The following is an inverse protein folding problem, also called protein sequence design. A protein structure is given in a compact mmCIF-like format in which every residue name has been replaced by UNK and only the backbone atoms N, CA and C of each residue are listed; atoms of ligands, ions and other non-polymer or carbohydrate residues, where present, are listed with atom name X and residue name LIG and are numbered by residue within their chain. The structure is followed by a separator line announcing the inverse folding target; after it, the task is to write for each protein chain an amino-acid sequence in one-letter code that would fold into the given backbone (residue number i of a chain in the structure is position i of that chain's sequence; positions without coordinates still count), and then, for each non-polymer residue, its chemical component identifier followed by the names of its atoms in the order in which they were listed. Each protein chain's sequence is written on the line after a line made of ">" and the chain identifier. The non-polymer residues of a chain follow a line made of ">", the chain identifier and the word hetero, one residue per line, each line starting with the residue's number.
data_IF_508050481543
#
_entry.id   IF_508050481543
#
_cell.length_a   1.000
_cell.length_b   1.000
_cell.length_c   1.000
_cell.angle_alpha   90.00
_cell.angle_beta   90.00
_cell.angle_gamma   90.00
#
_symmetry.space_group_name_H-M   'P 1'
#
loop_
_entity.id
_entity.type
_entity.pdbx_description
1 polymer ?
#
# COMPACT_ATOMS: atom_id res chain seq x y z
N UNK A 1 -3.08 23.43 11.48
CA UNK A 1 -4.20 23.63 10.41
C UNK A 1 -3.44 22.66 8.99
N UNK A 2 -2.04 23.23 8.51
CA UNK A 2 -1.92 22.41 7.77
C UNK A 2 -1.52 21.09 7.55
N UNK A 3 -1.13 20.60 9.29
CA UNK A 3 -0.83 19.05 8.92
C UNK A 3 -2.36 18.19 8.95
N UNK A 4 -3.62 19.04 9.55
CA UNK A 4 -5.17 18.51 9.64
C UNK A 4 -5.45 18.44 7.97
N UNK A 5 -4.61 19.39 6.66
CA UNK A 5 -4.93 19.23 5.44
C UNK A 5 -4.21 18.41 4.63
N UNK A 6 -3.36 17.54 5.19
CA UNK A 6 -2.09 17.14 4.62
C UNK A 6 -2.98 15.56 5.07
N UNK A 7 -3.25 15.42 6.59
CA UNK A 7 -3.91 14.01 6.57
C UNK A 7 -5.39 13.70 6.14
N UNK A 8 -5.89 14.92 5.91
CA UNK A 8 -7.44 14.36 4.54
C UNK A 8 -7.26 14.43 3.73
N UNK A 9 -6.03 15.01 3.01
CA UNK A 9 -5.29 14.73 1.53
C UNK A 9 -5.09 13.03 1.46
N UNK A 10 -3.92 12.73 2.56
CA UNK A 10 -3.55 11.51 2.52
C UNK A 10 -4.53 10.17 3.10
N UNK A 11 -5.74 10.95 3.08
CA UNK A 11 -6.63 9.86 4.12
C UNK A 11 -6.26 9.02 5.31
N UNK A 12 -5.23 9.80 6.01
CA UNK A 12 -5.00 9.25 7.44
C UNK A 12 -6.21 9.45 8.15
N UNK A 13 -5.81 8.00 8.74
CA UNK A 13 -6.93 8.59 10.38
C UNK A 13 -6.41 9.54 11.18
N UNK A 14 -8.19 9.97 11.37
CA UNK A 14 -9.62 9.57 11.08
C UNK A 14 -10.29 9.98 9.60
N UNK A 15 -9.53 10.28 9.01
CA UNK A 15 -10.16 10.71 7.82
C UNK A 15 -9.86 9.69 6.82
N UNK A 16 -9.91 8.24 6.56
CA UNK A 16 -9.61 7.37 6.16
C UNK A 16 -10.86 7.37 4.82
N UNK A 17 -12.27 7.31 5.02
CA UNK A 17 -13.49 7.27 5.11
C UNK A 17 -13.55 7.43 3.04
N UNK A 18 -13.21 8.48 2.73
CA UNK A 18 -13.82 9.02 1.49
C UNK A 18 -12.71 8.35 0.26
N UNK A 19 -11.25 7.63 0.88
CA UNK A 19 -10.49 6.76 -0.31
C UNK A 19 -10.99 5.87 -0.43
N UNK A 20 -11.73 4.65 0.21
CA UNK A 20 -12.22 3.14 -0.24
C UNK A 20 -13.68 3.73 -1.25
N UNK A 21 -14.49 5.06 -0.73
CA UNK A 21 -15.68 5.59 -1.38
C UNK A 21 -15.23 5.79 -3.16
N UNK A 22 -14.23 6.61 -3.03
CA UNK A 22 -13.24 6.54 -4.24
C UNK A 22 -13.02 5.82 -5.52
N UNK A 23 -13.12 4.12 -5.13
CA UNK A 23 -13.36 3.30 -5.63
C UNK A 23 -14.33 3.24 -6.52
N UNK A 24 -15.50 3.95 -6.80
CA UNK A 24 -16.62 3.41 -7.46
C UNK A 24 -16.20 3.87 -9.24
N UNK A 25 -14.58 4.75 -8.99
CA UNK A 25 -14.52 5.26 -10.28
C UNK A 25 -13.72 4.17 -11.07
N UNK A 26 -13.65 4.54 -12.47
CA UNK A 26 -12.96 3.85 -13.23
C UNK A 26 -11.55 3.34 -12.33
N UNK A 27 -10.79 2.37 -13.23
CA UNK A 27 -9.36 1.59 -12.44
C UNK A 27 -8.28 2.22 -13.05
N UNK A 28 -8.47 2.87 -14.33
CA UNK A 28 -7.47 3.86 -14.58
C UNK A 28 -6.95 5.12 -13.75
N UNK A 29 -8.00 5.93 -13.06
CA UNK A 29 -8.27 6.90 -12.35
C UNK A 29 -7.83 6.43 -11.31
N UNK A 30 -8.62 5.56 -10.62
CA UNK A 30 -8.05 4.80 -9.16
C UNK A 30 -6.17 4.95 -9.34
N UNK A 31 -6.10 4.22 -10.19
CA UNK A 31 -4.48 3.32 -10.71
C UNK A 31 -3.56 5.35 -10.29
N UNK A 32 -4.24 6.29 -10.59
CA UNK A 32 -3.24 7.43 -10.67
C UNK A 32 -3.26 8.61 -9.52
N UNK A 33 -4.80 8.46 -8.74
CA UNK A 33 -5.04 8.83 -7.15
C UNK A 33 -4.27 8.53 -6.40
N UNK A 34 -4.30 6.84 -6.49
CA UNK A 34 -3.87 5.86 -5.38
C UNK A 34 -2.06 5.65 -5.65
N UNK A 35 -1.92 5.50 -6.79
CA UNK A 35 -0.06 5.66 -7.01
C UNK A 35 0.99 6.80 -6.50
N UNK A 36 0.48 7.70 -7.54
CA UNK A 36 1.38 8.91 -7.68
C UNK A 36 1.15 10.19 -7.27
N UNK A 37 -0.68 10.57 -7.29
CA UNK A 37 -0.73 11.79 -7.04
C UNK A 37 -1.56 12.37 -5.94
N UNK A 38 -2.68 12.23 -5.74
CA UNK A 38 -3.53 12.74 -5.24
C UNK A 38 -3.18 12.66 -3.35
N UNK A 39 -2.97 11.28 -3.20
CA UNK A 39 -2.42 10.65 -1.73
C UNK A 39 -0.99 10.86 -1.22
N UNK A 40 -0.09 10.93 -2.16
CA UNK A 40 1.29 10.90 -2.32
C UNK A 40 1.44 12.42 -2.07
N UNK A 41 1.06 13.39 -2.71
CA UNK A 41 0.91 15.24 -2.74
C UNK A 41 1.48 14.94 -1.31
N UNK A 42 0.53 15.24 -0.45
CA UNK A 42 0.59 15.38 1.17
C UNK A 42 2.13 14.58 1.72
N UNK A 43 2.55 13.36 1.59
CA UNK A 43 3.42 12.69 1.71
C UNK A 43 4.76 13.30 1.32
N UNK A 44 4.78 13.74 0.16
CA UNK A 44 5.65 15.09 -0.87
C UNK A 44 6.13 16.50 0.22
N UNK A 45 4.83 17.00 0.41
CA UNK A 45 4.56 18.35 0.88
C UNK A 45 5.19 18.12 2.75
N UNK A 46 5.21 16.85 3.04
CA UNK A 46 5.77 16.57 4.81
C UNK A 46 7.05 16.29 4.55
N UNK A 47 7.62 15.82 3.55
CA UNK A 47 9.33 15.63 2.83
C UNK A 47 10.00 17.06 2.97
N UNK A 48 9.15 17.90 2.28
CA UNK A 48 9.69 19.12 2.14
C UNK A 48 9.87 20.11 3.16
N UNK A 49 8.79 19.75 3.90
CA UNK A 49 8.53 20.47 5.32
C UNK A 49 9.36 20.28 6.78
N UNK A 50 10.40 18.77 6.17
CA UNK A 50 10.78 18.03 7.35
C UNK A 50 11.84 18.67 7.88
N UNK A 51 12.47 20.10 7.73
CA UNK A 51 13.26 20.82 8.37
C UNK A 51 12.46 21.82 9.41
N UNK A 52 11.69 22.04 9.04
CA UNK A 52 10.53 22.88 9.82
C UNK A 52 9.80 22.07 10.81
N UNK A 53 9.46 20.59 11.00
CA UNK A 53 8.86 19.75 11.37
C UNK A 53 9.79 19.27 12.56
N UNK A 54 11.48 19.17 12.30
CA UNK A 54 12.02 18.93 13.03
C UNK A 54 12.35 20.00 14.27
N UNK A 55 12.05 21.05 13.95
CA UNK A 55 12.48 21.89 15.29
C UNK A 55 10.93 21.84 16.33
N UNK A 56 9.80 21.03 15.98
CA UNK A 56 8.39 20.73 16.65
C UNK A 56 8.15 19.28 17.22
N UNK A 57 8.73 19.14 18.12
CA UNK A 57 8.67 17.70 18.82
C UNK A 57 7.45 17.00 18.76
N UNK A 58 6.42 18.05 19.50
CA UNK A 58 4.93 17.94 19.02
C UNK A 58 4.72 17.24 17.80
N UNK A 59 5.04 17.63 16.77
CA UNK A 59 4.55 17.28 15.27
C UNK A 59 5.13 16.38 15.26
N UNK A 60 6.27 16.26 14.81
CA UNK A 60 6.76 15.16 14.65
C UNK A 60 6.27 13.32 15.30
N UNK A 61 5.72 13.80 16.73
CA UNK A 61 5.41 12.49 17.60
C UNK A 61 3.48 12.79 16.98
N UNK A 62 3.13 12.83 16.55
CA UNK A 62 1.56 13.53 16.13
C UNK A 62 2.01 12.21 14.80
N UNK A 63 2.44 13.46 13.62
CA UNK A 63 2.98 12.34 12.66
C UNK A 63 3.22 10.83 12.47
N UNK A 64 4.36 10.40 13.49
CA UNK A 64 4.56 9.38 14.14
C UNK A 64 3.63 8.66 14.06
N UNK A 65 2.81 8.79 15.56
CA UNK A 65 1.44 7.93 15.71
C UNK A 65 0.35 8.21 15.02
N UNK A 66 -0.08 8.93 14.41
CA UNK A 66 -1.13 8.86 12.70
C UNK A 66 -0.78 8.28 12.11
N UNK A 67 0.62 7.78 11.47
CA UNK A 67 1.39 6.47 10.69
C UNK A 67 1.22 5.21 11.75
N UNK A 68 1.51 5.32 12.43
CA UNK A 68 1.50 3.87 13.13
C UNK A 68 0.41 3.42 13.18
N UNK A 69 -1.01 4.17 13.76
CA UNK A 69 -2.33 3.99 14.03
C UNK A 69 -2.91 3.31 12.43
N UNK A 70 -2.61 4.59 11.30
CA UNK A 70 -3.62 3.89 10.32
C UNK A 70 -2.75 2.97 9.46
N UNK A 71 -1.37 3.04 9.61
CA UNK A 71 -0.69 1.33 9.03
C UNK A 71 -1.36 0.25 9.40
N UNK A 72 -1.72 0.09 10.85
CA UNK A 72 -2.08 -1.10 11.84
C UNK A 72 -3.58 -1.44 11.32
N UNK A 73 -4.53 -0.52 11.54
CA UNK A 73 -5.38 -0.08 11.20
C UNK A 73 -6.34 -0.82 9.90
N UNK A 74 -5.57 0.19 8.79
CA UNK A 74 -5.72 0.10 7.10
C UNK A 74 -5.35 -1.07 6.92
N UNK A 75 -3.91 -2.11 7.28
CA UNK A 75 -3.83 -3.31 7.31
C UNK A 75 -4.61 -4.05 7.72
N UNK A 76 -5.60 -4.21 8.49
CA UNK A 76 -6.56 -5.17 9.14
C UNK A 76 -7.79 -4.97 8.36
N UNK A 77 -8.52 -4.10 7.80
CA UNK A 77 -9.21 -3.54 7.08
C UNK A 77 -9.26 -4.52 5.56
N UNK A 78 -8.05 -4.40 4.95
CA UNK A 78 -7.16 -4.95 3.57
C UNK A 78 -7.66 -6.26 3.64
N UNK A 79 -7.32 -7.05 5.09
CA UNK A 79 -7.26 -8.49 5.02
C UNK A 79 -9.04 -8.88 5.14
N UNK A 80 -9.64 -8.17 5.77
CA UNK A 80 -11.40 -8.69 5.85
C UNK A 80 -12.01 -7.89 4.07
N UNK A 81 -10.98 -7.43 3.54
CA UNK A 81 -12.06 -6.71 1.89
C UNK A 81 -11.87 -8.09 1.51
N UNK A 82 -13.09 -7.86 0.45
CA UNK A 82 -13.51 -8.89 0.01
C UNK A 82 -13.42 -8.30 -1.95
N UNK A 83 -13.33 -6.91 -2.23
CA UNK A 83 -13.83 -6.26 -3.32
C UNK A 83 -12.02 -5.88 -3.62
N UNK A 84 -11.48 -6.20 -4.89
CA UNK A 84 -10.32 -6.25 -5.31
C UNK A 84 -10.14 -5.00 -5.26
N UNK A 85 -10.49 -4.01 -5.73
CA UNK A 85 -9.95 -2.64 -5.82
C UNK A 85 -10.41 -1.84 -3.99
N UNK A 86 -10.94 -2.74 -3.06
CA UNK A 86 -11.24 -2.31 -1.97
C UNK A 86 -9.86 -2.52 -1.15
N UNK A 87 -9.27 -3.50 -1.06
CA UNK A 87 -8.09 -4.41 -0.73
C UNK A 87 -6.98 -3.34 -1.09
N UNK A 88 -7.05 -3.20 -2.34
CA UNK A 88 -5.85 -2.15 -2.92
C UNK A 88 -6.13 -0.69 -2.13
N UNK A 89 -7.07 -0.34 -2.10
CA UNK A 89 -6.93 1.13 -1.37
C UNK A 89 -6.81 0.63 0.01
N UNK A 90 -7.44 0.32 0.79
CA UNK A 90 -6.62 0.37 2.16
C UNK A 90 -5.39 -0.26 2.16
N UNK A 91 -5.40 -1.22 1.13
CA UNK A 91 -3.52 -1.30 1.31
C UNK A 91 -2.51 -0.27 1.07
N UNK A 92 -2.89 0.72 0.04
CA UNK A 92 -2.63 2.37 -0.22
C UNK A 92 -2.09 2.78 1.32
N UNK A 93 -3.63 3.39 2.30
CA UNK A 93 -3.52 3.73 3.47
C UNK A 93 -2.80 3.05 4.47
N UNK A 94 -2.63 2.17 3.96
CA UNK A 94 -1.24 1.43 5.24
C UNK A 94 0.25 1.85 4.78
N UNK A 95 0.55 1.79 3.52
CA UNK A 95 1.60 2.06 2.95
C UNK A 95 2.00 3.86 3.20
N UNK A 96 1.11 4.93 3.01
CA UNK A 96 1.08 5.74 3.21
C UNK A 96 1.22 6.18 4.92
N UNK A 97 0.48 5.18 5.82
CA UNK A 97 1.42 5.05 7.25
C UNK A 97 3.14 5.04 7.60
N UNK A 98 3.00 3.90 6.83
CA UNK A 98 4.23 3.45 6.69
C UNK A 98 5.54 4.10 6.40
N UNK A 99 5.32 5.53 5.40
CA UNK A 99 5.67 6.71 5.25
C UNK A 99 5.79 7.59 6.15
N UNK A 100 4.82 8.20 6.80
CA UNK A 100 4.57 9.15 7.81
C UNK A 100 5.71 8.60 9.39
N UNK A 101 6.08 7.48 9.17
CA UNK A 101 6.51 6.96 10.30
C UNK A 101 8.03 7.30 10.21
N UNK A 102 8.61 7.54 9.24
CA UNK A 102 10.24 7.77 9.27
C UNK A 102 10.45 9.08 8.96
N UNK A 103 9.10 9.94 8.64
CA UNK A 103 9.00 11.48 8.34
C UNK A 103 9.14 11.85 10.11
N UNK A 104 7.58 11.11 11.07
CA UNK A 104 7.69 11.55 12.50
C UNK A 104 9.10 11.07 13.28
N UNK A 105 9.87 10.37 12.79
CA UNK A 105 11.31 9.55 13.22
C UNK A 105 12.45 10.59 12.65
N UNK A 106 12.68 11.44 12.10
CA UNK A 106 13.82 12.38 11.52
C UNK A 106 14.19 11.43 10.65
N UNK A 107 14.20 10.11 9.95
CA UNK A 107 14.19 9.47 9.07
C UNK A 107 13.21 9.66 7.80
N UNK A 108 12.86 10.88 7.23
CA UNK A 108 12.46 11.04 6.45
C UNK A 108 12.69 10.74 4.98
N UNK A 109 13.91 10.54 4.52
CA UNK A 109 14.58 10.34 3.58
C UNK A 109 13.85 8.71 2.67
N UNK A 110 13.82 7.81 4.01
CA UNK A 110 13.21 6.45 4.28
C UNK A 110 12.01 6.15 3.65
N UNK A 111 10.98 7.21 4.63
CA UNK A 111 9.44 7.54 3.46
C UNK A 111 9.16 7.63 2.51
N UNK A 112 10.82 8.48 2.15
CA UNK A 112 10.47 9.17 0.67
C UNK A 112 11.16 8.21 -0.40
N UNK A 113 11.68 7.35 -0.03
CA UNK A 113 12.24 6.07 -0.80
C UNK A 113 11.22 4.82 -0.78
N UNK A 114 10.34 4.81 -0.11
CA UNK A 114 9.63 3.73 -0.11
C UNK A 114 8.47 4.58 -0.63
N UNK A 115 7.63 6.17 -0.72
CA UNK A 115 7.20 6.84 -2.09
C UNK A 115 7.52 6.58 -3.06
N UNK A 116 8.11 6.39 -3.25
CA UNK A 116 9.09 6.26 -5.22
C UNK A 116 8.66 4.51 -5.14
N UNK A 117 9.09 3.56 -4.74
CA UNK A 117 9.10 1.80 -4.73
C UNK A 117 7.42 1.98 -4.66
N UNK A 118 6.39 2.56 -3.62
CA UNK A 118 4.93 2.18 -4.08
C UNK A 118 4.35 2.71 -4.92
N UNK A 119 4.43 4.08 -5.53
CA UNK A 119 4.60 4.36 -7.02
C UNK A 119 4.34 3.43 -8.10
N UNK A 120 5.18 2.77 -8.01
CA UNK A 120 5.50 1.58 -8.96
C UNK A 120 4.39 0.58 -8.73
N UNK A 121 4.97 -0.07 -7.82
CA UNK A 121 4.22 -1.55 -7.36
C UNK A 121 2.41 -1.11 -7.82
N UNK A 122 1.93 0.11 -6.90
CA UNK A 122 0.54 0.57 -6.54
C UNK A 122 0.02 0.72 -8.31
N UNK A 123 0.37 1.29 -8.60
CA UNK A 123 -0.17 1.49 -10.50
C UNK A 123 -0.01 0.11 -11.02
N UNK A 124 0.72 -0.62 -11.08
CA UNK A 124 0.74 -1.92 -11.73
C UNK A 124 -0.12 -2.77 -11.19
N UNK A 125 -0.67 -2.82 -10.22
CA UNK A 125 -1.86 -3.58 -8.55
C UNK A 125 -2.81 -3.14 -9.32
N UNK A 126 -3.19 -1.98 -9.48
CA UNK A 126 -4.59 -1.25 -10.13
C UNK A 126 -4.55 -0.85 -11.68
N UNK A 127 -3.67 -1.24 -12.59
CA UNK A 127 -3.81 -1.50 -14.01
C UNK A 127 -4.43 -2.80 -14.16
N UNK A 128 -3.37 -3.93 -13.21
CA UNK A 128 -3.73 -5.42 -13.35
C UNK A 128 -5.52 -5.60 -13.09
N UNK A 129 -5.36 -4.90 -12.23
CA UNK A 129 -7.15 -4.75 -11.05
C UNK A 129 -8.06 -4.67 -12.28
N UNK A 130 -7.79 -3.59 -12.83
CA UNK A 130 -8.99 -2.83 -14.06
C UNK A 130 -8.86 -4.38 -15.51
N UNK A 131 -7.24 -4.71 -15.60
CA UNK A 131 -7.24 -5.72 -16.78
C UNK A 131 -8.28 -6.82 -16.25
N UNK A 132 -8.86 -7.33 -14.98
CA UNK A 132 -8.95 -8.46 -14.23
C UNK A 132 -10.59 -8.03 -14.15
N UNK A 133 -11.13 -7.34 -13.69
CA UNK A 133 -12.37 -6.25 -13.72
C UNK A 133 -13.11 -6.40 -14.99
N UNK A 134 -12.16 -5.55 -16.61
CA UNK A 134 -12.60 -5.82 -17.85
C UNK A 134 -13.11 -7.04 -17.81
N UNK A 135 -12.64 -7.86 -18.10
CA UNK A 135 -11.86 -9.24 -18.93
C UNK A 135 -13.27 -10.14 -17.76
N UNK A 136 -13.37 -10.35 -16.61
CA UNK A 136 -14.65 -10.98 -16.02
C UNK A 136 -15.64 -10.24 -15.62
N UNK A 137 -15.56 -9.10 -15.62
CA UNK A 137 -17.06 -8.45 -15.16
C UNK A 137 -17.10 -8.65 -13.62
N UNK A 138 -16.25 -8.66 -12.93
CA UNK A 138 -16.24 -9.22 -11.58
C UNK A 138 -15.35 -7.92 -11.02
N UNK A 139 -15.56 -7.65 -9.50
CA UNK A 139 -14.94 -7.23 -8.73
C UNK A 139 -14.50 -7.87 -7.59
N UNK A 140 -15.17 -8.72 -6.45
CA UNK A 140 -15.06 -9.61 -5.97
C UNK A 140 -13.88 -10.40 -5.98
N UNK A 141 -12.70 -10.87 -4.81
CA UNK A 141 -11.42 -12.27 -5.08
C UNK A 141 -12.40 -13.53 -5.11
N UNK A 142 -13.27 -14.33 -4.75
CA UNK A 142 -13.89 -14.96 -4.81
C UNK A 142 -14.18 -15.50 -5.95
N UNK A 143 -14.58 -14.30 -6.63
CA UNK A 143 -15.31 -14.75 -8.00
C UNK A 143 -13.99 -14.60 -9.53
N UNK A 144 -13.05 -13.80 -8.78
CA UNK A 144 -12.35 -13.55 -9.65
C UNK A 144 -10.81 -15.33 -9.30
N UNK A 145 -11.27 -16.07 -8.38
CA UNK A 145 -10.27 -16.99 -8.03
C UNK A 145 -9.45 -18.00 -9.08
N UNK A 146 -8.56 -17.98 -8.95
CA UNK A 146 -7.75 -19.31 -10.32
C UNK A 146 -8.19 -18.73 -11.65
N UNK A 147 -8.79 -17.63 -12.13
CA UNK A 147 -9.18 -16.96 -13.15
C UNK A 147 -7.57 -16.42 -13.98
N UNK A 148 -6.48 -16.29 -13.43
CA UNK A 148 -5.23 -15.79 -13.65
C UNK A 148 -4.40 -17.10 -13.67
N UNK A 149 -3.97 -17.67 -14.97
CA UNK A 149 -2.82 -18.26 -15.13
C UNK A 149 -1.62 -17.86 -14.71
N UNK A 150 -0.64 -18.33 -13.94
CA UNK A 150 0.57 -17.66 -13.39
C UNK A 150 1.69 -17.94 -14.74
N UNK A 151 1.55 -19.13 -15.82
CA UNK A 151 2.56 -18.96 -17.00
C UNK A 151 2.03 -17.65 -18.21
N UNK A 152 0.87 -16.84 -17.73
CA UNK A 152 1.03 -15.82 -18.81
C UNK A 152 1.67 -14.61 -18.25
N UNK A 153 1.76 -13.79 -19.95
CA UNK A 153 2.30 -12.74 -18.56
C UNK A 153 1.79 -11.29 -18.19
N UNK A 154 0.48 -11.76 -17.79
CA UNK A 154 -0.58 -10.92 -17.30
C UNK A 154 0.06 -11.23 -15.32
N UNK A 155 0.00 -13.09 -15.67
CA UNK A 155 -0.12 -13.66 -14.14
C UNK A 155 1.59 -13.69 -13.50
N UNK A 156 2.29 -13.42 -14.49
CA UNK A 156 3.68 -12.88 -13.88
C UNK A 156 3.89 -11.41 -13.47
N UNK A 157 3.43 -10.61 -14.34
CA UNK A 157 3.35 -9.32 -13.86
C UNK A 157 2.38 -8.74 -12.86
N UNK A 158 1.23 -9.26 -12.65
CA UNK A 158 0.72 -9.45 -11.76
C UNK A 158 1.27 -10.05 -10.25
N UNK A 159 2.18 -11.05 -10.55
CA UNK A 159 2.89 -11.72 -9.11
C UNK A 159 4.10 -10.81 -8.82
N UNK A 160 4.95 -10.45 -9.86
CA UNK A 160 5.97 -9.38 -8.95
C UNK A 160 5.04 -8.05 -8.51
N UNK A 161 4.17 -7.78 -8.75
CA UNK A 161 3.79 -6.41 -8.22
C UNK A 161 2.96 -6.92 -6.76
N UNK A 162 2.57 -8.04 -6.64
CA UNK A 162 2.07 -8.63 -5.03
C UNK A 162 3.82 -8.66 -4.36
N UNK A 163 5.00 -9.81 -4.84
CA UNK A 163 5.88 -10.11 -4.19
C UNK A 163 6.14 -8.46 -3.85
N UNK A 164 6.54 -7.81 -4.81
CA UNK A 164 7.10 -6.12 -4.20
C UNK A 164 6.40 -5.22 -3.43
N UNK A 165 4.94 -5.83 -3.22
CA UNK A 165 3.72 -5.30 -2.50
C UNK A 165 3.92 -5.54 -0.82
N UNK A 166 4.64 -7.04 -0.64
CA UNK A 166 4.89 -7.83 0.44
C UNK A 166 6.12 -7.32 1.14
N UNK A 167 7.20 -7.04 -0.23
CA UNK A 167 8.31 -6.56 0.24
C UNK A 167 9.44 -7.67 0.46
N UNK A 168 9.35 -8.75 -0.58
CA UNK A 168 10.36 -10.05 -0.66
C UNK A 168 11.24 -9.89 -1.60
N UNK A 169 12.49 -10.02 -1.50
CA UNK A 169 13.86 -9.58 -1.97
C UNK A 169 13.79 -10.30 -3.34
N UNK A 170 14.36 -10.20 -4.23
CA UNK A 170 14.94 -9.06 -5.01
C UNK A 170 14.13 -7.29 -5.10
N UNK A 171 12.95 -6.96 -4.85
CA UNK A 171 12.02 -6.24 -5.15
C UNK A 171 12.61 -5.19 -4.70
N UNK A 172 12.12 -3.91 -4.96
CA UNK A 172 12.27 -2.56 -4.41
C UNK A 172 11.46 -2.34 -3.43
N UNK A 173 10.34 -3.09 -2.85
CA UNK A 173 9.49 -3.02 -1.54
C UNK A 173 10.20 -3.33 -0.53
N UNK A 174 11.23 -4.67 -1.08
CA UNK A 174 11.88 -5.09 0.35
C UNK A 174 12.90 -4.08 0.76
N UNK A 175 13.74 -3.66 -0.09
CA UNK A 175 14.71 -2.64 0.81
C UNK A 175 14.13 -1.22 1.49
N UNK A 176 13.18 -0.59 0.42
CA UNK A 176 12.14 0.48 1.55
C UNK A 176 11.70 -0.04 2.73
N UNK A 177 11.08 -1.27 2.55
CA UNK A 177 10.57 -1.58 4.17
C UNK A 177 11.37 -2.04 4.91
N UNK A 178 12.26 -2.96 4.96
CA UNK A 178 13.52 -3.08 5.57
C UNK A 178 13.73 -1.95 6.26
N UNK A 179 14.80 -1.00 5.33
CA UNK A 179 15.23 0.30 5.93
C UNK A 179 14.19 0.89 7.04
N UNK A 180 12.70 1.34 6.82
CA UNK A 180 11.98 1.73 8.02
C UNK A 180 11.83 0.53 9.07
N UNK A 181 11.70 -0.45 9.15
CA UNK A 181 11.66 -1.65 10.30
C UNK A 181 13.05 -1.35 11.17
N UNK A 182 14.13 -1.72 10.28
CA UNK A 182 15.11 -1.39 11.41
C UNK A 182 16.22 -0.52 11.95
N UNK A 183 15.09 1.05 11.40
CA UNK A 183 15.15 2.32 11.62
C UNK A 183 14.27 2.41 12.90
N UNK A 184 12.87 2.00 12.72
CA UNK A 184 12.57 2.27 13.86
C UNK A 184 12.23 0.74 15.33
N UNK A 185 12.73 -0.20 15.18
CA UNK A 185 13.57 -1.16 16.01
C UNK A 185 14.76 -0.75 16.56
N UNK A 186 15.78 -0.15 16.07
CA UNK A 186 16.57 0.53 16.66
C UNK A 186 16.51 2.05 17.84
N UNK A 187 15.46 2.78 17.44
CA UNK A 187 15.13 3.79 18.11
C UNK A 187 13.63 4.24 18.80
N UNK A 188 13.33 3.09 18.57
CA UNK A 188 11.60 3.12 19.34
C UNK A 188 11.63 2.55 20.39
N UNK A 189 10.36 2.86 20.72
CA UNK A 189 9.76 1.50 22.39
C UNK A 189 9.65 0.47 21.50
N UNK A 190 9.36 -0.56 22.35
CA UNK A 190 9.26 -1.94 22.34
C UNK A 190 7.77 -2.27 21.85
N UNK A 191 6.71 -1.38 22.51
CA UNK A 191 5.38 -1.25 22.16
C UNK A 191 5.32 -0.81 21.02
N UNK A 192 5.44 0.24 20.55
CA UNK A 192 5.39 0.99 19.34
C UNK A 192 6.08 -0.44 17.99
N UNK A 193 6.95 -0.75 18.15
CA UNK A 193 8.03 -2.33 17.40
C UNK A 193 7.07 -2.82 17.35
N UNK A 194 6.43 -3.63 18.13
CA UNK A 194 5.48 -4.68 18.12
C UNK A 194 4.01 -4.28 17.43
N UNK A 195 3.74 -2.89 17.25
CA UNK A 195 2.76 -2.05 16.46
C UNK A 195 3.06 -2.71 14.88
N UNK A 196 4.37 -2.22 14.75
CA UNK A 196 4.61 -2.09 13.35
C UNK A 196 4.91 -3.51 12.57
N UNK A 197 5.41 -4.46 13.52
CA UNK A 197 5.46 -5.37 13.13
C UNK A 197 4.19 -6.25 12.77
N UNK A 198 3.20 -6.08 13.56
CA UNK A 198 2.03 -6.78 13.56
C UNK A 198 0.80 -6.39 12.17
N UNK A 199 1.37 -4.18 11.91
CA UNK A 199 0.90 -4.09 10.56
C UNK A 199 1.77 -4.26 9.26
N UNK A 200 2.82 -4.83 9.51
CA UNK A 200 3.62 -5.68 8.45
C UNK A 200 3.53 -6.95 8.31
N UNK A 201 3.11 -7.94 9.47
CA UNK A 201 2.27 -8.73 9.20
C UNK A 201 0.94 -9.38 8.44
N UNK A 202 0.23 -7.96 8.58
CA UNK A 202 -1.22 -7.93 8.09
C UNK A 202 -1.20 -7.26 6.47
N UNK A 203 0.67 -6.68 6.26
CA UNK A 203 0.28 -7.09 4.65
C UNK A 203 0.72 -7.49 4.18
N UNK A 204 1.57 -8.79 4.87
CA UNK A 204 1.83 -9.67 3.97
C UNK A 204 0.82 -11.19 3.88
N UNK A 205 -0.43 -10.89 4.96
CA UNK A 205 -1.62 -11.85 4.90
C UNK A 205 -2.72 -11.43 3.65
N UNK A 206 -2.67 -9.76 3.54
CA UNK A 206 -3.94 -9.34 2.33
C UNK A 206 -3.43 -9.55 1.14
N UNK A 207 -1.82 -9.53 1.33
CA UNK A 207 -1.04 -9.86 -0.33
C UNK A 207 -0.77 -11.27 -0.68
N UNK A 208 -0.39 -12.32 0.25
CA UNK A 208 -0.89 -13.59 -0.10
C UNK A 208 -2.41 -14.06 -0.17
N UNK A 209 -2.88 -13.12 0.74
CA UNK A 209 -4.65 -13.78 -0.47
C UNK A 209 -5.14 -12.80 -1.49
N UNK A 210 -4.91 -11.85 -1.68
CA UNK A 210 -4.46 -11.56 -3.05
C UNK A 210 -4.14 -12.56 -4.29
N UNK A 211 -2.87 -12.84 -3.69
CA UNK A 211 -1.86 -13.52 -4.49
C UNK A 211 -2.61 -15.05 -5.26
N UNK A 212 -3.00 -15.98 -3.51
CA UNK A 212 -3.09 -17.10 -3.98
C UNK A 212 -4.98 -17.29 -4.35
N UNK A 213 -5.62 -15.96 -4.24
CA UNK A 213 -6.91 -16.28 -4.64
C UNK A 213 -7.42 -16.37 -6.36
N UNK A 214 -6.26 -15.04 -6.50
CA UNK A 214 -6.44 -14.86 -8.30
C UNK A 214 -5.19 -15.73 -9.36
N UNK A 215 -4.06 -16.27 -8.81
CA UNK A 215 -3.39 -17.01 -9.25
C UNK A 215 -3.97 -18.58 -9.52
N UNK A 216 -3.49 -18.98 -10.85
CA UNK A 216 -3.78 -20.66 -11.20
C UNK A 216 -2.28 -21.20 -11.74
N UNK A 217 -1.83 -22.04 -10.53
CA UNK A 217 -0.72 -23.02 -11.42
C UNK A 217 -0.53 -23.65 -12.35
N UNK A 218 -1.73 -23.91 -12.72
CA UNK A 218 -2.35 -24.71 -13.71
C UNK A 218 -1.96 -24.53 -14.96
N UNK A 219 -1.11 -24.97 -15.48
CA UNK A 219 -0.63 -25.00 -17.70
C UNK A 219 -2.25 -24.41 -17.73
N UNK A 220 -2.65 -24.11 -18.38
CA UNK A 220 -4.13 -24.01 -19.22
C UNK A 220 -3.49 -24.40 -20.52
N UNK A 221 -3.37 -25.88 -21.08
CA UNK A 221 -4.16 -26.33 -21.81
C UNK A 221 -4.13 -25.62 -23.74
N UNK A 222 -3.32 -25.08 -24.13
CA UNK A 222 -4.17 -24.74 -25.62
C UNK A 222 -5.82 -23.72 -25.95
N UNK A 223 -5.86 -22.82 -24.49
CA UNK A 223 -6.69 -22.40 -25.18
C UNK A 223 -6.50 -20.62 -25.57
N UNK A 224 -5.11 -20.28 -25.55
CA UNK A 224 -4.70 -19.19 -25.65
C UNK A 224 -5.08 -18.27 -27.31
N UNK A 225 -5.77 -18.77 -27.91
CA UNK A 225 -6.12 -18.14 -29.17
C UNK A 225 -7.67 -18.56 -29.48
N UNK A 226 -8.48 -17.91 -28.49
CA UNK A 226 -10.13 -18.01 -29.32
C UNK A 226 -10.79 -16.69 -29.09
#
# INVERSE_FOLDING_TARGET
>A
FILIGIFTKCAQYPFTIWLPRAMKGPTPVSALIHSATMVVAGIFLLFKLSSTIEVYPFIKDTIFYVGLITSLICSIYAFYESDLKGILAYSTLSHIGFMLIPIGSSAGEMGYFHLYSHSFFKSLLFLMAGYLILKFNETSINKLSGKLSFFTPYGIIFSIACLSLVGVYPFTGSFSKEYIIIDFINNRSLIDSLILIISVLFTCLYSSKLFFSIINFKRIGHDIFK
#
